data_IF_287076029306
#
_entry.id   IF_287076029306
#
_cell.length_a   1.000
_cell.length_b   1.000
_cell.length_c   1.000
_cell.angle_alpha   90.00
_cell.angle_beta   90.00
_cell.angle_gamma   90.00
#
_symmetry.space_group_name_H-M   'P 1'
#
loop_
_entity.id
_entity.type
_entity.pdbx_description
1 polymer ?
#
# COMPACT_ATOMS: atom_id res chain seq x y z
N UNK A 1 1.67 15.48 -15.05
CA UNK A 1 1.94 14.74 -13.68
C UNK A 1 0.46 15.23 -13.21
N UNK A 2 0.14 14.18 -12.73
CA UNK A 2 -1.30 14.33 -11.23
C UNK A 2 -0.74 14.98 -10.05
N UNK A 3 -0.76 16.33 -10.57
CA UNK A 3 -0.19 16.82 -9.33
C UNK A 3 -1.11 17.55 -7.79
N UNK A 4 -2.21 17.75 -8.27
CA UNK A 4 -3.36 17.87 -7.27
C UNK A 4 -4.95 17.88 -7.49
N UNK A 5 -5.21 16.19 -7.20
CA UNK A 5 -6.59 15.65 -6.66
C UNK A 5 -6.98 16.02 -5.48
N UNK A 6 -6.19 16.19 -4.57
CA UNK A 6 -6.22 15.71 -2.89
C UNK A 6 -6.59 14.74 -2.52
N UNK A 7 -6.55 13.73 -3.40
CA UNK A 7 -6.91 11.96 -2.70
C UNK A 7 -5.18 11.74 -2.60
N UNK A 8 -5.40 11.19 -1.22
CA UNK A 8 -4.67 10.46 -0.23
C UNK A 8 -3.65 9.51 -0.82
N UNK A 9 -2.94 9.42 -1.86
CA UNK A 9 -2.27 8.49 -2.46
C UNK A 9 -1.52 7.37 -1.17
N UNK A 10 -1.65 6.31 -0.72
CA UNK A 10 -1.17 5.35 -0.07
C UNK A 10 -0.22 4.50 -0.70
N UNK A 11 0.99 4.76 -0.14
CA UNK A 11 2.26 3.86 -0.76
C UNK A 11 2.52 2.70 0.07
N UNK A 12 2.30 1.64 -0.69
CA UNK A 12 2.74 0.01 0.13
C UNK A 12 4.15 -0.05 -0.87
N UNK A 13 5.17 -0.69 0.09
CA UNK A 13 6.32 -1.24 -0.50
C UNK A 13 5.93 -3.15 -1.08
N UNK A 14 6.34 -3.33 -2.61
CA UNK A 14 6.10 -4.29 -3.42
C UNK A 14 7.51 -5.11 -3.47
N UNK A 15 7.71 -6.69 -3.40
CA UNK A 15 8.58 -6.99 -3.91
C UNK A 15 8.93 -6.40 -5.84
N UNK A 16 10.09 -6.48 -5.65
CA UNK A 16 10.93 -6.42 -7.02
C UNK A 16 9.76 -7.07 -8.62
N UNK A 17 9.68 -8.07 -8.11
CA UNK A 17 9.58 -9.45 -9.56
C UNK A 17 7.97 -9.48 -8.80
N UNK A 18 6.78 -8.74 -8.03
CA UNK A 18 5.77 -8.08 -7.79
C UNK A 18 5.15 -9.05 -6.68
N UNK A 19 5.84 -10.32 -6.48
CA UNK A 19 5.48 -11.64 -5.46
C UNK A 19 4.27 -11.15 -4.13
N UNK A 20 4.38 -10.05 -3.63
CA UNK A 20 4.09 -9.82 -2.01
C UNK A 20 3.69 -8.15 -2.38
N UNK A 21 3.08 -8.17 -1.47
CA UNK A 21 2.62 -6.59 -0.95
C UNK A 21 3.38 -6.72 0.48
N UNK A 22 4.27 -5.63 0.80
CA UNK A 22 4.77 -5.72 2.73
C UNK A 22 3.79 -4.44 3.31
N UNK A 23 2.73 -5.23 3.19
CA UNK A 23 1.29 -4.62 4.01
C UNK A 23 0.77 -5.83 5.24
N UNK A 24 0.13 -4.95 6.49
CA UNK A 24 0.03 -5.88 7.50
C UNK A 24 0.82 -6.72 8.28
N UNK A 25 0.75 -8.19 8.68
CA UNK A 25 1.74 -8.74 8.77
C UNK A 25 3.00 -9.42 8.21
N UNK A 26 2.96 -8.54 6.95
CA UNK A 26 4.03 -8.48 6.16
C UNK A 26 4.97 -7.72 5.80
N UNK A 27 4.83 -6.72 6.94
CA UNK A 27 5.12 -5.01 6.79
C UNK A 27 6.70 -4.94 7.17
N UNK A 28 7.29 -5.88 8.09
CA UNK A 28 8.75 -5.75 8.86
C UNK A 28 9.55 -6.83 7.72
N UNK A 29 9.07 -7.80 7.19
CA UNK A 29 9.82 -8.24 6.04
C UNK A 29 11.06 -7.42 5.64
N UNK A 30 12.51 -7.81 6.21
CA UNK A 30 13.24 -7.22 4.74
C UNK A 30 13.50 -8.34 3.47
N UNK A 31 12.77 -9.41 3.58
CA UNK A 31 12.82 -10.50 2.15
C UNK A 31 11.71 -10.91 1.83
N UNK A 32 10.98 -11.42 0.61
CA UNK A 32 10.27 -11.71 -0.12
C UNK A 32 10.22 -13.46 0.86
N UNK A 33 9.04 -13.89 0.87
CA UNK A 33 8.79 -15.34 1.51
C UNK A 33 8.54 -16.15 0.26
N UNK A 34 8.46 -15.40 -0.54
CA UNK A 34 8.63 -16.01 -2.01
C UNK A 34 9.79 -16.73 -2.62
N UNK A 35 10.31 -15.59 -3.59
CA UNK A 35 11.55 -15.60 -4.24
C UNK A 35 13.15 -14.97 -3.20
N UNK A 36 12.68 -14.99 -1.76
CA UNK A 36 14.13 -14.57 -1.07
C UNK A 36 14.51 -13.19 -1.66
N UNK A 37 13.99 -12.32 -2.64
CA UNK A 37 14.78 -11.51 -2.59
C UNK A 37 14.73 -10.20 -1.62
N UNK A 38 15.63 -9.36 -1.21
CA UNK A 38 15.54 -7.90 -0.60
C UNK A 38 14.61 -6.90 -0.97
N UNK A 39 13.46 -6.65 0.01
CA UNK A 39 13.07 -5.33 -0.23
C UNK A 39 13.46 -4.37 -0.94
N UNK A 40 14.90 -4.36 -0.31
CA UNK A 40 15.44 -2.68 -0.35
C UNK A 40 16.61 -2.83 -1.52
N UNK A 41 16.49 -1.80 -1.94
CA UNK A 41 17.83 -1.43 -3.23
C UNK A 41 19.47 -1.47 -2.06
N UNK A 42 20.43 -1.87 -2.80
CA UNK A 42 21.26 -2.38 -2.41
C UNK A 42 22.13 -0.47 -2.03
N UNK A 43 22.21 0.10 -1.29
CA UNK A 43 22.68 1.45 -0.81
C UNK A 43 24.14 1.74 -1.04
N UNK A 44 25.32 2.38 -1.72
CA UNK A 44 26.56 2.30 -1.99
C UNK A 44 27.10 2.98 -0.40
N UNK A 45 26.45 3.72 0.10
CA UNK A 45 27.16 4.21 1.54
C UNK A 45 25.83 3.60 2.56
N UNK A 46 27.08 2.93 3.91
CA UNK A 46 26.57 2.28 4.81
C UNK A 46 26.33 3.55 5.84
N UNK A 47 25.34 4.52 5.47
CA UNK A 47 25.05 5.76 6.68
C UNK A 47 23.38 4.82 7.49
N UNK A 48 23.42 4.86 8.27
CA UNK A 48 23.31 3.61 9.45
C UNK A 48 21.26 5.13 9.23
N UNK A 49 21.36 6.11 8.85
CA UNK A 49 20.77 7.13 8.98
C UNK A 49 19.87 7.78 7.82
N UNK A 50 19.92 6.77 6.90
CA UNK A 50 20.02 7.28 5.35
C UNK A 50 18.63 5.97 4.78
N UNK A 51 17.47 6.74 4.84
CA UNK A 51 16.06 5.87 4.25
C UNK A 51 16.53 5.09 3.36
N UNK A 52 16.38 3.74 3.76
CA UNK A 52 16.17 2.44 3.00
C UNK A 52 15.12 3.33 1.50
N UNK A 53 15.50 2.69 0.73
CA UNK A 53 14.87 2.66 -0.61
C UNK A 53 14.43 1.27 -1.28
N UNK A 54 13.27 1.33 -1.35
CA UNK A 54 12.45 -0.17 -1.96
C UNK A 54 12.68 -0.54 -3.59
N UNK A 55 12.80 -1.68 -3.97
CA UNK A 55 12.37 -1.97 -5.67
C UNK A 55 11.04 -1.64 -6.51
N UNK A 56 10.16 -1.88 -5.76
CA UNK A 56 9.03 -1.34 -6.17
C UNK A 56 7.76 -0.86 -4.46
N UNK A 57 7.21 0.20 -5.66
CA UNK A 57 5.93 0.97 -4.93
C UNK A 57 4.80 0.77 -5.28
N UNK A 58 4.04 0.15 -4.80
CA UNK A 58 2.39 0.34 -5.41
C UNK A 58 1.99 1.54 -4.70
N UNK A 59 1.53 2.48 -5.50
CA UNK A 59 0.39 3.70 -5.18
C UNK A 59 -0.91 2.99 -5.30
N UNK A 60 -1.94 2.97 -4.78
CA UNK A 60 -3.17 2.96 -4.06
C UNK A 60 -4.32 3.85 -4.02
N UNK A 61 -5.08 4.10 -4.50
CA UNK A 61 -6.32 4.94 -4.15
C UNK A 61 -7.18 4.29 -3.63
N UNK A 62 -7.49 4.84 -2.08
CA UNK A 62 -8.60 3.82 -2.25
C UNK A 62 -10.16 4.76 -2.41
N UNK A 63 -10.80 3.65 -3.07
CA UNK A 63 -12.03 4.12 -3.93
C UNK A 63 -13.10 4.09 -3.01
N UNK A 64 -12.72 4.25 -1.89
CA UNK A 64 -13.77 4.96 -0.98
C UNK A 64 -14.14 7.03 -1.17
N UNK A 65 -14.73 6.77 -2.54
CA UNK A 65 -15.70 8.05 -2.82
C UNK A 65 -17.13 7.63 -1.66
N UNK A 66 -17.51 7.93 -0.62
CA UNK A 66 -18.48 7.95 0.12
C UNK A 66 -19.54 7.99 -1.65
N UNK A 67 -19.47 6.95 -2.06
CA UNK A 67 -20.96 6.79 -2.91
C UNK A 67 -22.17 6.39 -1.82
N UNK A 68 -22.92 8.00 -1.31
CA UNK A 68 -23.67 7.84 -0.87
C UNK A 68 -25.20 6.95 -1.64
N UNK A 69 -25.10 5.43 -1.87
CA UNK A 69 -25.91 4.87 -2.08
C UNK A 69 -27.43 5.12 -1.46
N UNK A 70 -27.93 6.37 -2.03
CA UNK A 70 -29.79 6.61 -2.00
C UNK A 70 -29.71 5.40 -2.71
N UNK A 71 -30.51 4.51 -1.98
CA UNK A 71 -31.41 3.40 -2.26
C UNK A 71 -32.53 3.86 -0.88
N UNK A 72 -34.21 4.16 -0.95
CA UNK A 72 -34.75 4.54 -0.02
C UNK A 72 -35.74 2.92 0.86
N UNK A 73 -36.23 3.74 1.88
CA UNK A 73 -37.37 3.02 2.32
C UNK A 73 -37.66 1.64 2.74
N UNK A 74 -38.09 1.60 3.91
CA UNK A 74 -38.89 0.72 4.92
C UNK A 74 -38.67 -0.78 4.24
N UNK A 75 -38.53 -1.58 5.63
CA UNK A 75 -40.12 -1.82 7.26
C UNK A 75 -39.07 -2.96 7.92
N UNK A 76 -38.97 -3.01 9.22
CA UNK A 76 -39.94 -3.23 10.40
C UNK A 76 -39.78 -2.72 11.23
N UNK A 77 -41.08 -2.43 11.75
CA UNK A 77 -41.13 -2.39 13.51
C UNK A 77 -41.42 -3.64 13.69
N UNK A 78 -41.46 -4.25 14.85
CA UNK A 78 -42.70 -4.97 15.76
C UNK A 78 -42.33 -5.97 16.65
N UNK A 79 -41.78 -6.20 17.62
CA UNK A 79 -41.61 -6.61 18.99
C UNK A 79 -41.35 -5.90 20.35
#
# INVERSE_FOLDING_TARGET
MIKDLGLSMEKIDACKSGCILYWKEDIDLDYCKFCGESRYKPTREQNPNRRKTTYAILRYLPLTSPVEVASEATVEQMM
#
